data_IF_754614246762
#
_entry.id   IF_754614246762
#
_cell.length_a   1.000
_cell.length_b   1.000
_cell.length_c   1.000
_cell.angle_alpha   90.00
_cell.angle_beta   90.00
_cell.angle_gamma   90.00
#
_symmetry.space_group_name_H-M   'P 1'
#
loop_
_entity.id
_entity.type
_entity.pdbx_description
1 polymer ?
#
# COMPACT_ATOMS: atom_id res chain seq x y z
N UNK A 1 -7.93 -40.79 1.94
CA UNK A 1 -8.93 -39.74 2.57
C UNK A 1 -8.10 -38.60 3.38
N UNK A 2 -7.97 -37.74 2.04
CA UNK A 2 -7.37 -36.52 2.60
C UNK A 2 -8.63 -35.80 3.30
N UNK A 3 -8.22 -35.23 4.94
CA UNK A 3 -9.27 -34.24 5.26
C UNK A 3 -8.70 -32.68 5.00
N UNK A 4 -9.45 -32.30 4.53
CA UNK A 4 -9.55 -30.57 3.96
C UNK A 4 -9.75 -30.13 5.29
N UNK A 5 -8.36 -29.55 5.49
CA UNK A 5 -7.94 -28.39 6.43
C UNK A 5 -9.08 -27.51 6.39
N UNK A 6 -10.54 -27.41 7.06
CA UNK A 6 -11.14 -26.88 6.99
C UNK A 6 -10.77 -25.38 7.30
N UNK A 7 -10.77 -24.56 7.06
CA UNK A 7 -10.33 -23.21 7.35
C UNK A 7 -11.52 -22.88 8.40
N UNK A 8 -11.07 -22.54 9.69
CA UNK A 8 -11.52 -22.24 10.63
C UNK A 8 -11.63 -20.37 10.71
N UNK A 9 -13.19 -19.82 9.91
CA UNK A 9 -12.91 -18.39 9.45
C UNK A 9 -13.16 -17.87 10.84
N UNK A 10 -12.08 -17.09 11.04
CA UNK A 10 -11.91 -16.48 12.53
C UNK A 10 -13.30 -15.41 12.51
N UNK A 11 -13.89 -16.07 13.48
CA UNK A 11 -15.21 -15.07 13.60
C UNK A 11 -14.81 -13.71 14.86
N UNK A 12 -15.27 -12.64 14.21
CA UNK A 12 -14.89 -11.30 14.86
C UNK A 12 -16.35 -11.02 15.44
N UNK A 13 -16.10 -11.09 16.99
CA UNK A 13 -17.72 -10.54 17.33
C UNK A 13 -17.37 -9.20 18.60
N UNK A 14 -18.39 -8.35 18.51
CA UNK A 14 -18.24 -7.22 19.28
C UNK A 14 -19.56 -7.27 20.06
N UNK A 15 -18.91 -7.18 22.10
CA UNK A 15 -19.66 -7.44 22.97
C UNK A 15 -19.70 -6.36 23.34
N UNK A 16 -21.06 -6.00 23.75
CA UNK A 16 -21.06 -4.58 24.29
C UNK A 16 -22.27 -4.98 25.82
N UNK A 17 -21.68 -4.43 27.18
CA UNK A 17 -22.07 -4.65 28.07
C UNK A 17 -22.83 -3.65 28.61
N UNK A 18 -24.13 -3.39 29.04
CA UNK A 18 -24.67 -2.05 29.52
C UNK A 18 -25.32 -2.98 31.00
N UNK A 19 -25.37 -1.94 32.05
CA UNK A 19 -25.51 -2.25 33.61
C UNK A 19 -26.74 -1.13 33.39
N UNK A 20 -27.94 -1.30 33.84
CA UNK A 20 -29.26 -0.73 34.46
C UNK A 20 -29.65 -0.46 35.90
N UNK A 21 -28.54 0.69 36.23
CA UNK A 21 -29.54 0.85 37.89
C UNK A 21 -30.66 1.42 37.84
N UNK A 22 -31.21 0.95 38.97
CA UNK A 22 -32.47 1.18 39.64
C UNK A 22 -32.33 3.02 40.18
N UNK A 23 -33.77 3.83 40.35
CA UNK A 23 -33.46 5.37 41.01
C UNK A 23 -32.82 5.45 42.15
N UNK A 24 -32.64 4.56 43.25
CA UNK A 24 -31.46 4.08 44.00
C UNK A 24 -30.40 3.72 43.93
N UNK A 25 -29.77 3.39 43.07
CA UNK A 25 -27.98 3.30 42.15
C UNK A 25 -28.16 2.16 42.63
N UNK A 26 -28.87 0.68 43.02
CA UNK A 26 -28.83 -0.74 42.84
C UNK A 26 -28.78 -1.49 41.27
N UNK A 27 -27.90 -2.23 41.37
CA UNK A 27 -28.19 -2.70 39.79
C UNK A 27 -29.52 -3.71 39.67
N UNK A 28 -30.32 -3.18 38.68
CA UNK A 28 -31.42 -3.70 38.34
C UNK A 28 -30.95 -4.37 37.45
N UNK A 29 -30.14 -4.27 36.49
CA UNK A 29 -30.09 -5.26 35.33
C UNK A 29 -28.63 -5.63 34.37
N UNK A 30 -28.49 -6.51 33.77
CA UNK A 30 -27.43 -6.09 32.73
C UNK A 30 -28.08 -6.49 31.07
N UNK A 31 -27.86 -5.52 30.45
CA UNK A 31 -28.05 -5.79 28.86
C UNK A 31 -26.77 -6.18 28.02
N UNK A 32 -26.99 -7.30 27.19
CA UNK A 32 -26.06 -7.94 26.72
C UNK A 32 -26.23 -7.51 25.01
N UNK A 33 -25.43 -6.88 24.40
CA UNK A 33 -25.48 -6.90 23.08
C UNK A 33 -23.96 -7.73 22.25
N UNK A 34 -24.44 -8.65 21.48
CA UNK A 34 -23.55 -9.42 20.84
C UNK A 34 -23.70 -9.16 19.28
N UNK A 35 -22.59 -8.87 18.74
CA UNK A 35 -22.72 -8.22 17.05
C UNK A 35 -21.16 -8.62 16.45
N UNK A 36 -21.84 -9.64 15.40
CA UNK A 36 -20.37 -9.30 14.29
C UNK A 36 -20.50 -8.77 13.47
N UNK A 37 -18.70 -8.50 13.82
CA UNK A 37 -18.09 -7.59 13.21
C UNK A 37 -16.82 -8.31 12.31
N UNK A 38 -16.98 -9.39 11.87
CA UNK A 38 -16.06 -10.14 10.97
C UNK A 38 -15.80 -9.04 9.97
N UNK A 39 -16.86 -9.28 8.71
CA UNK A 39 -16.85 -8.13 7.83
C UNK A 39 -15.95 -6.71 7.88
N UNK A 40 -16.59 -5.97 8.87
CA UNK A 40 -16.25 -4.72 9.47
C UNK A 40 -14.53 -4.56 9.61
N UNK A 41 -14.21 -5.85 10.62
CA UNK A 41 -12.88 -5.98 10.73
C UNK A 41 -12.01 -5.82 9.44
N UNK A 42 -12.53 -7.04 8.28
CA UNK A 42 -11.76 -7.56 7.19
C UNK A 42 -11.61 -6.32 5.88
N UNK A 43 -12.98 -5.68 6.45
CA UNK A 43 -12.93 -3.86 5.47
C UNK A 43 -11.86 -3.39 5.91
N UNK A 44 -11.86 -3.01 7.34
CA UNK A 44 -10.86 -2.04 8.09
C UNK A 44 -9.60 -2.64 7.79
N UNK A 45 -9.34 -4.05 7.85
CA UNK A 45 -7.40 -4.08 7.57
C UNK A 45 -7.22 -3.92 6.14
N UNK A 46 -8.30 -4.76 5.49
CA UNK A 46 -7.87 -4.02 3.37
C UNK A 46 -7.77 -2.42 3.80
N UNK A 47 -8.44 -1.55 4.20
CA UNK A 47 -8.25 0.03 4.05
C UNK A 47 -6.86 -0.14 4.60
N UNK A 48 -6.71 -0.23 5.38
CA UNK A 48 -5.32 0.24 6.58
C UNK A 48 -4.41 -0.49 5.71
N UNK A 49 -4.33 -1.78 4.99
CA UNK A 49 -3.63 -2.39 4.01
C UNK A 49 -3.17 -1.32 2.87
N UNK A 50 -4.46 -1.04 1.98
CA UNK A 50 -4.43 0.09 1.22
C UNK A 50 -3.19 1.93 1.43
N UNK A 51 -3.92 2.15 2.89
CA UNK A 51 -3.16 3.22 3.83
C UNK A 51 -1.40 3.17 3.13
N UNK A 52 -1.32 2.14 3.46
CA UNK A 52 -0.04 1.59 3.70
C UNK A 52 0.35 1.58 2.23
N UNK A 53 0.09 1.05 1.60
CA UNK A 53 0.63 0.85 0.04
C UNK A 53 0.61 2.24 -0.47
N UNK A 54 -0.22 3.07 -0.10
CA UNK A 54 -0.31 4.47 -0.70
C UNK A 54 0.82 5.52 -0.27
N UNK A 55 1.64 5.05 0.99
CA UNK A 55 2.14 6.10 1.70
C UNK A 55 3.53 5.51 1.61
N UNK A 56 4.04 4.24 1.07
CA UNK A 56 5.21 3.90 0.39
C UNK A 56 5.33 3.97 -1.32
N UNK A 57 4.16 4.40 -2.01
CA UNK A 57 4.30 4.92 -3.08
C UNK A 57 4.48 6.61 -2.74
N UNK A 58 4.14 7.21 -2.15
CA UNK A 58 4.02 8.44 -2.04
C UNK A 58 5.85 8.55 -1.63
N UNK A 59 6.70 7.57 -0.58
CA UNK A 59 7.98 7.81 -0.10
C UNK A 59 8.63 7.41 -1.76
N UNK A 60 8.01 6.68 -2.48
CA UNK A 60 9.07 6.15 -3.76
C UNK A 60 9.37 7.31 -4.52
N UNK A 61 7.95 7.96 -4.45
CA UNK A 61 7.52 9.06 -5.75
C UNK A 61 8.81 10.29 -5.22
N UNK A 62 8.53 10.59 -4.13
CA UNK A 62 9.09 11.88 -3.40
C UNK A 62 10.81 12.41 -3.55
N UNK A 63 11.20 10.39 -2.46
CA UNK A 63 12.48 10.75 -2.47
C UNK A 63 13.53 9.75 -3.54
N UNK A 64 12.19 8.99 -3.96
CA UNK A 64 13.29 7.71 -4.91
C UNK A 64 13.64 8.50 -6.29
N UNK A 65 12.25 8.58 -7.23
CA UNK A 65 12.05 9.06 -8.52
C UNK A 65 12.74 10.27 -8.51
N UNK A 66 12.51 11.57 -7.64
CA UNK A 66 13.10 12.92 -7.98
C UNK A 66 14.26 13.24 -7.81
N UNK A 67 15.31 12.61 -7.75
CA UNK A 67 16.84 11.88 -7.37
C UNK A 67 17.48 11.82 -9.00
N UNK A 68 16.94 10.50 -9.99
CA UNK A 68 17.45 10.65 -11.21
C UNK A 68 16.96 11.45 -11.92
N UNK A 69 15.80 11.88 -11.80
CA UNK A 69 15.17 12.65 -12.31
C UNK A 69 15.78 14.01 -12.79
N UNK A 70 15.87 14.93 -11.49
CA UNK A 70 16.60 16.15 -11.15
C UNK A 70 18.50 15.83 -12.10
N UNK A 71 18.76 15.12 -11.68
CA UNK A 71 19.96 13.90 -12.73
C UNK A 71 19.90 14.57 -13.99
N UNK A 72 18.98 13.96 -14.62
CA UNK A 72 18.67 14.15 -16.37
C UNK A 72 18.37 15.53 -16.94
N UNK A 73 17.74 16.09 -16.14
CA UNK A 73 17.14 17.75 -15.99
C UNK A 73 17.99 18.39 -16.44
N UNK A 74 19.55 18.32 -15.28
CA UNK A 74 20.61 18.65 -15.14
C UNK A 74 21.77 18.40 -16.08
N UNK A 75 21.50 17.45 -16.82
CA UNK A 75 22.53 16.99 -17.68
C UNK A 75 22.20 17.55 -18.75
N UNK A 76 20.66 17.63 -19.44
CA UNK A 76 20.32 17.95 -20.18
C UNK A 76 20.62 19.64 -20.25
N UNK A 77 20.67 20.37 -19.27
CA UNK A 77 20.73 21.87 -19.41
C UNK A 77 21.78 21.99 -19.48
N UNK A 78 23.29 20.98 -19.47
CA UNK A 78 24.58 21.24 -19.75
C UNK A 78 24.68 20.74 -20.89
N UNK A 79 24.06 19.94 -21.80
CA UNK A 79 24.30 19.65 -23.01
C UNK A 79 23.96 20.73 -24.01
N UNK A 80 24.71 20.73 -24.51
CA UNK A 80 25.16 21.58 -26.11
C UNK A 80 24.71 21.17 -27.02
N UNK A 81 23.56 21.17 -27.98
CA UNK A 81 23.36 20.29 -28.82
C UNK A 81 23.59 20.77 -30.17
N UNK A 82 24.35 22.22 -30.05
CA UNK A 82 24.82 22.48 -31.21
C UNK A 82 26.76 22.01 -32.04
N UNK A 83 27.17 21.64 -30.43
CA UNK A 83 28.50 21.55 -30.50
C UNK A 83 28.62 20.35 -29.48
N UNK A 84 29.03 18.72 -30.26
CA UNK A 84 29.11 17.18 -29.96
C UNK A 84 30.80 17.34 -29.65
N UNK A 85 31.38 17.77 -28.58
CA UNK A 85 32.56 17.44 -27.88
C UNK A 85 32.83 16.20 -26.97
N UNK A 86 33.52 15.95 -26.81
CA UNK A 86 33.96 14.90 -25.76
C UNK A 86 33.36 14.83 -24.41
N UNK A 87 33.29 16.15 -24.25
CA UNK A 87 32.56 16.50 -23.01
C UNK A 87 30.53 16.04 -23.12
N UNK A 88 30.24 16.06 -24.50
CA UNK A 88 29.11 15.92 -24.62
C UNK A 88 28.85 14.44 -24.25
N UNK A 89 29.76 13.54 -24.71
CA UNK A 89 29.77 11.74 -24.57
C UNK A 89 29.80 11.42 -23.34
N UNK A 90 30.50 12.53 -22.57
CA UNK A 90 30.21 11.69 -20.86
C UNK A 90 29.15 12.52 -20.54
N UNK A 91 28.24 13.34 -20.84
CA UNK A 91 27.00 14.27 -20.26
C UNK A 91 26.07 12.98 -20.87
N UNK A 92 25.95 12.47 -22.02
CA UNK A 92 25.31 11.31 -22.59
C UNK A 92 25.09 10.34 -21.57
N UNK A 93 26.60 10.07 -21.51
CA UNK A 93 26.61 8.22 -20.72
C UNK A 93 25.91 8.55 -18.89
N UNK A 94 26.26 9.82 -18.87
CA UNK A 94 25.66 10.09 -16.87
C UNK A 94 23.93 10.00 -17.25
N UNK A 95 23.15 10.61 -18.63
CA UNK A 95 21.83 10.98 -18.69
C UNK A 95 21.44 9.23 -18.86
N UNK A 96 22.24 8.45 -19.69
CA UNK A 96 21.89 6.90 -19.84
C UNK A 96 21.34 6.18 -18.32
N UNK A 97 22.83 6.79 -17.34
CA UNK A 97 22.55 5.93 -16.00
C UNK A 97 21.51 6.42 -15.55
N UNK A 98 21.41 8.05 -15.03
CA UNK A 98 20.14 8.01 -14.79
C UNK A 98 19.09 7.62 -15.02
N UNK A 99 18.62 7.94 -16.31
CA UNK A 99 18.00 7.22 -16.94
C UNK A 99 17.45 5.44 -16.72
N UNK A 100 18.59 4.83 -16.47
CA UNK A 100 18.11 3.16 -16.07
C UNK A 100 17.90 3.12 -14.52
N UNK A 101 18.52 3.87 -13.59
CA UNK A 101 18.10 4.19 -12.51
C UNK A 101 16.50 4.66 -12.20
N UNK A 102 15.90 5.86 -12.95
CA UNK A 102 14.61 5.75 -12.59
C UNK A 102 14.05 5.02 -13.27
N UNK A 103 14.38 4.05 -14.51
CA UNK A 103 13.44 2.86 -14.76
C UNK A 103 13.87 1.83 -13.58
N UNK A 104 14.15 1.47 -13.00
CA UNK A 104 14.51 0.15 -11.94
C UNK A 104 13.28 0.92 -11.24
N UNK A 105 13.69 1.96 -10.62
CA UNK A 105 12.34 2.41 -9.65
C UNK A 105 10.67 2.68 -10.20
N UNK A 106 10.77 2.60 -11.52
CA UNK A 106 9.24 3.06 -12.08
C UNK A 106 9.21 1.30 -11.40
N UNK A 107 10.27 0.05 -12.23
CA UNK A 107 9.61 -1.32 -11.64
C UNK A 107 9.52 -1.97 -10.82
N UNK A 108 10.07 -1.20 -9.57
CA UNK A 108 9.85 -1.10 -8.37
C UNK A 108 8.25 -0.63 -7.64
N UNK A 109 7.85 0.43 -8.19
CA UNK A 109 6.28 0.91 -7.83
C UNK A 109 5.71 -0.15 -8.59
N UNK A 110 5.68 -0.78 -10.06
CA UNK A 110 4.90 -1.16 -10.47
C UNK A 110 4.75 -2.84 -10.45
N UNK A 111 5.25 -3.45 -9.77
CA UNK A 111 5.65 -4.55 -8.58
C UNK A 111 5.14 -4.17 -7.70
N UNK A 112 4.84 -3.61 -6.79
CA UNK A 112 4.37 -2.75 -5.59
C UNK A 112 2.85 -2.71 -5.89
N UNK A 113 2.66 -2.09 -6.66
CA UNK A 113 0.80 -1.98 -7.65
C UNK A 113 0.09 -3.06 -7.72
N UNK A 114 0.80 -3.84 -8.28
CA UNK A 114 -0.22 -5.24 -8.79
C UNK A 114 0.19 -6.47 -8.18
N UNK A 115 -1.10 -6.99 -7.40
CA UNK A 115 -0.87 -7.82 -6.90
C UNK A 115 -2.62 -8.24 -7.64
N UNK A 116 -2.57 -9.68 -7.44
CA UNK A 116 -3.67 -10.64 -8.24
C UNK A 116 -4.80 -10.67 -7.65
N UNK A 117 -6.10 -10.05 -7.92
CA UNK A 117 -6.73 -10.40 -6.89
C UNK A 117 -7.22 -12.35 -7.28
N UNK A 118 -6.88 -12.31 -5.96
CA UNK A 118 -7.17 -13.65 -5.97
C UNK A 118 -8.61 -13.72 -4.52
N UNK A 119 -9.23 -13.32 -5.66
CA UNK A 119 -10.63 -13.66 -5.59
C UNK A 119 -11.89 -13.66 -6.59
N UNK A 120 -11.36 -14.27 -7.38
CA UNK A 120 -12.14 -14.25 -8.53
C UNK A 120 -12.44 -15.58 -9.34
N UNK A 121 -12.89 -16.27 -8.26
CA UNK A 121 -13.60 -18.05 -8.46
C UNK A 121 -15.04 -17.95 -7.50
N UNK A 122 -15.92 -17.54 -7.13
CA UNK A 122 -16.79 -18.03 -6.78
C UNK A 122 -18.67 -17.72 -7.33
N UNK A 123 -18.53 -17.87 -8.35
CA UNK A 123 -20.54 -17.64 -8.78
C UNK A 123 -19.95 -18.83 -10.40
N UNK A 124 -20.29 -20.00 -9.41
CA UNK A 124 -21.42 -21.02 -10.17
C UNK A 124 -22.42 -21.33 -9.44
#
# INVERSE_FOLDING_TARGET
>A
KNIRNDCVQDLKTKISIKIIPNSAGTIMGVILNSTDITEEVNLEKRIRISEKKLDDIAFINAHEVRAPLASILGLLNLLDFESVNDNSKVILNHLKKSANELEKIIHKVSESSYLPDTNSNKSA
#
